data_IF_451994508238
#
_entry.id   IF_451994508238
#
_cell.length_a   1.000
_cell.length_b   1.000
_cell.length_c   1.000
_cell.angle_alpha   90.00
_cell.angle_beta   90.00
_cell.angle_gamma   90.00
#
_symmetry.space_group_name_H-M   'P 1'
#
loop_
_entity.id
_entity.type
_entity.pdbx_description
1 polymer ?
#
# COMPACT_ATOMS: atom_id res chain seq x y z
N UNK A 1 8.07 -36.19 18.66
CA UNK A 1 8.48 -35.63 17.27
C UNK A 1 7.87 -34.18 17.08
N UNK A 2 7.99 -32.94 17.20
CA UNK A 2 7.26 -32.01 16.86
C UNK A 2 8.04 -31.31 15.52
N UNK A 3 6.52 -31.05 14.67
CA UNK A 3 7.11 -31.08 13.25
C UNK A 3 7.74 -29.35 13.59
N UNK A 4 8.65 -28.99 12.46
CA UNK A 4 9.31 -27.75 12.18
C UNK A 4 8.01 -26.41 12.69
N UNK A 5 7.79 -25.49 13.33
CA UNK A 5 6.84 -24.46 12.93
C UNK A 5 7.33 -23.83 12.13
N UNK A 6 7.03 -24.34 10.70
CA UNK A 6 6.61 -23.75 9.31
C UNK A 6 6.13 -22.38 9.55
N UNK A 7 6.97 -21.27 10.05
CA UNK A 7 6.89 -19.70 10.44
C UNK A 7 6.52 -19.56 8.89
N UNK A 8 5.42 -19.10 8.56
CA UNK A 8 4.87 -18.99 7.07
C UNK A 8 5.65 -17.34 6.63
N UNK A 9 5.61 -17.56 5.46
CA UNK A 9 6.54 -16.73 4.36
C UNK A 9 5.62 -15.10 4.86
N UNK A 10 4.99 -15.66 4.90
CA UNK A 10 3.79 -14.30 5.29
C UNK A 10 2.67 -14.74 6.21
N UNK A 11 2.46 -14.03 6.77
CA UNK A 11 1.57 -13.28 7.65
C UNK A 11 -0.11 -12.87 6.72
N UNK A 12 -0.80 -13.74 6.47
CA UNK A 12 -2.26 -13.18 5.91
C UNK A 12 -2.88 -12.13 6.31
N UNK A 13 -2.95 -12.74 8.15
CA UNK A 13 -3.76 -11.73 8.85
C UNK A 13 -3.74 -10.41 8.78
N UNK A 14 -1.87 -10.32 8.79
CA UNK A 14 -1.17 -8.96 8.62
C UNK A 14 -1.35 -8.42 7.08
N UNK A 15 -0.97 -9.37 6.40
CA UNK A 15 -1.26 -8.91 4.96
C UNK A 15 -2.93 -7.88 4.78
N UNK A 16 -3.74 -8.35 5.05
CA UNK A 16 -5.48 -8.23 4.57
C UNK A 16 -5.66 -7.16 5.36
N UNK A 17 -4.89 -6.77 6.63
CA UNK A 17 -5.09 -5.96 7.48
C UNK A 17 -4.10 -4.56 7.31
N UNK A 18 -3.10 -4.52 6.43
CA UNK A 18 -2.26 -3.79 5.48
C UNK A 18 -2.88 -3.59 5.02
N UNK A 19 -3.28 -4.46 3.65
CA UNK A 19 -4.17 -4.09 2.57
C UNK A 19 -5.52 -2.55 3.01
N UNK A 20 -6.25 -3.58 4.14
CA UNK A 20 -7.27 -2.82 4.14
C UNK A 20 -7.10 -1.45 4.85
N UNK A 21 -6.13 -0.93 5.76
CA UNK A 21 -5.95 0.28 6.07
C UNK A 21 -4.82 1.00 4.65
N UNK A 22 -4.57 0.70 4.58
CA UNK A 22 -3.75 1.36 3.35
C UNK A 22 -4.72 1.83 1.96
N UNK A 23 -5.51 0.74 1.90
CA UNK A 23 -6.75 1.19 0.83
C UNK A 23 -7.79 2.28 1.58
N UNK A 24 -7.73 2.12 2.66
CA UNK A 24 -8.81 3.44 3.28
C UNK A 24 -7.81 4.53 3.46
N UNK A 25 -6.67 4.24 3.35
CA UNK A 25 -6.11 6.03 3.37
C UNK A 25 -5.93 6.21 2.19
N UNK A 26 -5.79 5.65 0.73
CA UNK A 26 -5.80 5.92 -0.08
C UNK A 26 -6.91 6.40 -0.80
N UNK A 27 -8.27 5.80 -0.40
CA UNK A 27 -9.71 6.36 -0.85
C UNK A 27 -10.26 8.03 -0.11
N UNK A 28 -9.65 7.98 1.46
CA UNK A 28 -10.08 9.51 2.27
C UNK A 28 -9.06 10.25 0.76
N UNK A 29 -7.53 10.00 1.07
CA UNK A 29 -7.18 11.09 -0.31
C UNK A 29 -7.42 11.47 -1.21
N UNK A 30 -7.93 10.10 -1.77
CA UNK A 30 -8.59 10.05 -2.92
C UNK A 30 -9.94 10.84 -3.25
N UNK A 31 -10.58 11.00 -2.45
CA UNK A 31 -11.82 11.70 -2.10
C UNK A 31 -11.81 13.08 -1.38
N UNK A 32 -10.50 13.73 -0.88
CA UNK A 32 -9.94 14.93 -0.58
C UNK A 32 -9.22 15.88 -2.06
N UNK A 33 -9.05 14.93 -2.94
CA UNK A 33 -8.48 15.45 -4.11
C UNK A 33 -8.75 16.50 -4.46
N UNK A 34 -10.22 16.60 -4.64
CA UNK A 34 -11.19 17.80 -5.40
C UNK A 34 -11.17 18.86 -4.32
N UNK A 35 -11.36 18.89 -3.67
CA UNK A 35 -11.49 20.23 -2.55
C UNK A 35 -9.93 20.34 -2.59
N UNK A 36 -8.41 19.93 -2.39
CA UNK A 36 -7.44 20.31 -2.56
C UNK A 36 -6.79 21.23 -4.15
N UNK A 37 -7.55 20.26 -5.07
CA UNK A 37 -7.28 21.14 -6.43
C UNK A 37 -8.08 22.18 -6.52
N UNK A 38 -9.19 22.30 -5.82
CA UNK A 38 -9.88 23.73 -5.77
C UNK A 38 -9.20 25.19 -5.28
N UNK A 39 -7.72 24.74 -4.35
CA UNK A 39 -7.57 25.49 -3.62
C UNK A 39 -5.88 26.22 -4.38
N UNK A 40 -5.45 25.22 -5.47
CA UNK A 40 -4.71 25.33 -6.26
C UNK A 40 -3.76 24.18 -6.81
N UNK A 41 -3.97 24.02 -8.45
CA UNK A 41 -3.76 23.02 -9.09
C UNK A 41 -2.77 22.00 -8.76
N UNK A 42 -1.45 22.96 -8.37
CA UNK A 42 0.19 22.17 -8.30
C UNK A 42 -0.25 21.64 -6.83
N UNK A 43 -0.74 22.08 -5.93
CA UNK A 43 -0.97 21.60 -4.60
C UNK A 43 -1.85 19.90 -4.67
N UNK A 44 -3.05 20.28 -5.88
CA UNK A 44 -3.49 18.60 -6.32
C UNK A 44 -2.24 17.87 -6.51
N UNK A 45 -1.88 18.14 -7.33
CA UNK A 45 -0.75 16.96 -7.95
C UNK A 45 0.33 16.52 -7.02
N UNK A 46 0.66 17.46 -6.35
CA UNK A 46 1.65 16.96 -4.62
C UNK A 46 1.05 16.01 -3.84
N UNK A 47 -0.35 16.55 -3.70
CA UNK A 47 -1.05 15.57 -2.86
C UNK A 47 -1.87 13.94 -2.98
N UNK A 48 -1.66 14.25 -4.50
CA UNK A 48 -2.22 12.57 -5.07
C UNK A 48 -0.95 12.25 -4.95
N UNK A 49 0.32 12.52 -4.98
CA UNK A 49 1.85 11.64 -4.81
C UNK A 49 2.20 11.45 -3.06
N UNK A 50 1.71 12.36 -2.15
CA UNK A 50 1.65 12.24 -0.61
C UNK A 50 0.85 11.46 -0.32
N UNK A 51 -0.46 11.23 -0.70
CA UNK A 51 -1.30 10.14 -0.73
C UNK A 51 -0.94 9.03 -0.78
N UNK A 52 -0.23 9.02 -2.27
CA UNK A 52 -0.14 7.16 -3.08
C UNK A 52 1.02 6.95 -1.85
N UNK A 53 1.96 6.98 -1.85
CA UNK A 53 2.98 7.20 -0.97
C UNK A 53 2.53 6.95 0.30
N UNK A 54 1.84 7.45 0.96
CA UNK A 54 1.35 7.28 2.68
C UNK A 54 0.27 6.22 2.51
N UNK A 55 -0.55 5.94 1.52
CA UNK A 55 -1.11 4.34 1.72
C UNK A 55 -0.19 3.55 1.70
N UNK A 56 0.40 3.50 0.60
CA UNK A 56 1.53 2.39 0.15
C UNK A 56 2.01 2.34 1.36
N UNK A 57 2.69 3.09 2.31
CA UNK A 57 3.78 2.95 3.48
C UNK A 57 2.66 2.49 4.35
N UNK A 58 1.88 2.87 4.64
CA UNK A 58 0.96 2.88 5.97
C UNK A 58 -0.03 0.76 5.00
N UNK A 59 0.05 0.63 3.92
CA UNK A 59 -0.39 -1.10 3.54
C UNK A 59 1.25 -1.62 4.04
N UNK A 60 2.56 -1.31 3.93
CA UNK A 60 3.65 -1.98 3.79
C UNK A 60 4.40 -1.88 4.99
N UNK A 61 3.78 -1.45 6.24
CA UNK A 61 4.35 -1.07 7.42
C UNK A 61 3.24 -2.26 8.39
N UNK A 62 2.72 -2.58 7.83
CA UNK A 62 1.88 -4.00 8.71
C UNK A 62 2.16 -5.56 8.42
N UNK A 63 3.78 -5.29 8.73
CA UNK A 63 4.09 -6.70 8.56
C UNK A 63 3.91 -8.03 9.17
N UNK A 64 2.94 -7.67 10.24
CA UNK A 64 3.21 -8.76 11.67
C UNK A 64 4.18 -10.06 11.61
N UNK A 65 4.37 -11.04 11.76
CA UNK A 65 4.97 -12.21 12.06
C UNK A 65 5.86 -12.75 10.93
N UNK A 66 5.53 -11.68 9.78
CA UNK A 66 6.31 -12.34 8.67
C UNK A 66 7.63 -12.68 8.39
N UNK A 67 8.31 -13.76 7.96
CA UNK A 67 9.81 -13.59 7.82
C UNK A 67 9.81 -12.96 6.85
N UNK A 68 9.13 -12.81 5.88
CA UNK A 68 9.89 -12.04 4.71
C UNK A 68 9.20 -10.90 4.53
N UNK A 69 9.60 -9.72 5.11
CA UNK A 69 9.06 -7.96 5.65
C UNK A 69 8.79 -7.87 4.19
N UNK A 70 10.00 -7.64 3.65
CA UNK A 70 9.78 -6.99 2.04
C UNK A 70 9.01 -7.60 1.48
N UNK A 71 8.43 -8.54 1.02
CA UNK A 71 7.91 -9.22 0.15
C UNK A 71 6.10 -8.78 1.10
N UNK A 72 5.87 -9.59 2.15
CA UNK A 72 4.79 -9.00 2.60
C UNK A 72 4.45 -7.22 2.08
N UNK A 73 5.36 -6.44 2.46
CA UNK A 73 4.94 -5.41 2.56
C UNK A 73 4.66 -5.06 1.51
N UNK A 74 5.62 -5.53 0.14
CA UNK A 74 5.06 -4.90 -1.78
C UNK A 74 3.53 -5.80 -1.96
N UNK A 75 3.57 -6.86 -1.05
CA UNK A 75 2.21 -7.67 -1.72
C UNK A 75 0.55 -6.69 -0.35
N UNK A 76 1.37 -6.33 0.35
CA UNK A 76 -0.20 -5.21 0.94
C UNK A 76 0.20 -4.00 0.29
N UNK A 77 0.79 -3.24 -0.36
CA UNK A 77 0.32 -2.37 -1.35
C UNK A 77 -0.47 -2.61 -2.19
N UNK A 78 0.22 -4.23 -3.13
CA UNK A 78 -0.60 -4.55 -4.53
C UNK A 78 -1.93 -4.77 -4.00
N UNK A 79 -2.27 -5.26 -3.18
CA UNK A 79 -3.67 -5.88 -2.35
C UNK A 79 -4.21 -4.39 -2.39
N UNK A 80 -3.91 -3.41 -1.12
CA UNK A 80 -4.41 -1.93 -1.29
C UNK A 80 -4.86 -1.97 -2.48
N UNK A 81 -3.72 -0.93 -3.43
CA UNK A 81 -4.12 -0.76 -4.91
C UNK A 81 -5.23 -1.30 -5.55
N UNK A 82 -4.65 -2.68 -5.35
CA UNK A 82 -6.00 -3.88 -6.34
C UNK A 82 -7.85 -3.64 -5.37
N UNK A 83 -7.93 -3.47 -4.74
CA UNK A 83 -9.25 -3.01 -3.98
C UNK A 83 -9.27 -1.19 -4.65
N UNK A 84 -8.93 -0.73 -4.71
CA UNK A 84 -9.13 0.61 -5.61
C UNK A 84 -9.56 0.32 -6.70
N UNK A 85 -9.67 -0.97 -7.35
CA UNK A 85 -9.52 -1.18 -9.14
C UNK A 85 -11.42 -0.90 -9.34
N UNK A 86 -11.78 -1.64 -8.45
CA UNK A 86 -13.51 -1.85 -8.56
C UNK A 86 -13.90 -0.53 -8.16
N UNK A 87 -13.55 0.21 -7.43
CA UNK A 87 -14.56 1.94 -7.53
C UNK A 87 -13.71 2.45 -8.45
N UNK A 88 -12.46 2.41 -8.97
CA UNK A 88 -12.47 3.10 -10.30
C UNK A 88 -13.28 3.07 -11.20
N UNK A 89 -13.25 1.49 -11.25
CA UNK A 89 -14.13 0.58 -12.45
C UNK A 89 -15.93 1.55 -12.51
N UNK A 90 -15.96 1.86 -11.21
CA UNK A 90 -17.35 2.20 -11.02
C UNK A 90 -17.61 3.79 -11.55
N UNK A 91 -16.79 4.48 -11.03
CA UNK A 91 -16.09 6.19 -11.90
C UNK A 91 -16.08 6.54 -13.06
N UNK A 92 -15.73 5.18 -13.91
CA UNK A 92 -15.36 5.24 -15.52
C UNK A 92 -13.78 5.38 -15.57
N UNK A 93 -13.23 4.10 -14.69
CA UNK A 93 -11.51 4.05 -15.81
C UNK A 93 -11.87 2.91 -17.43
N UNK A 94 -11.65 3.83 -18.16
CA UNK A 94 -12.03 3.78 -19.44
C UNK A 94 -11.11 3.65 -20.42
N UNK A 95 -9.99 4.65 -19.90
CA UNK A 95 -8.75 5.27 -20.82
C UNK A 95 -7.66 4.52 -20.71
N UNK A 96 -6.91 4.47 -21.74
CA UNK A 96 -5.38 4.00 -21.63
C UNK A 96 -4.55 4.43 -20.68
N UNK A 97 -5.07 5.86 -21.20
CA UNK A 97 -3.54 6.68 -19.79
C UNK A 97 -3.96 6.30 -18.65
N UNK A 98 -5.23 6.26 -18.01
CA UNK A 98 -5.91 5.72 -16.40
C UNK A 98 -5.26 4.36 -15.99
N UNK A 99 -5.04 3.85 -17.29
CA UNK A 99 -4.88 2.31 -17.24
C UNK A 99 -3.17 2.44 -16.75
N UNK A 100 -2.50 3.35 -17.59
CA UNK A 100 -1.21 3.30 -17.27
C UNK A 100 -0.74 3.91 -15.95
N UNK A 101 -0.95 4.76 -15.19
CA UNK A 101 -1.29 5.77 -14.22
C UNK A 101 -1.57 4.33 -12.98
N UNK A 102 -2.42 3.40 -13.26
CA UNK A 102 -2.81 2.27 -12.20
C UNK A 102 -1.46 1.71 -12.37
N UNK A 103 -0.89 1.01 -13.97
CA UNK A 103 0.43 0.55 -13.98
C UNK A 103 2.15 1.04 -13.05
N UNK A 104 1.73 2.18 -13.20
CA UNK A 104 2.99 3.54 -12.68
C UNK A 104 2.65 3.15 -10.86
N UNK A 105 1.36 3.40 -10.66
CA UNK A 105 0.86 3.12 -9.46
C UNK A 105 1.52 1.77 -8.42
N UNK A 106 1.20 0.90 -9.08
CA UNK A 106 1.50 -0.98 -9.23
C UNK A 106 3.37 -0.47 -9.00
N UNK A 107 3.77 0.16 -9.69
CA UNK A 107 5.28 -0.57 -9.79
C UNK A 107 5.44 0.62 -8.52
N UNK A 108 5.40 1.91 -8.36
CA UNK A 108 5.49 2.61 -7.27
C UNK A 108 5.13 1.97 -6.03
N UNK A 109 4.19 1.27 -5.66
CA UNK A 109 3.50 0.63 -4.50
C UNK A 109 4.51 -0.61 -4.07
N UNK A 110 4.79 -1.56 -5.26
CA UNK A 110 5.23 -2.44 -5.05
C UNK A 110 7.02 -1.91 -4.20
N UNK A 111 7.58 -0.96 -4.82
CA UNK A 111 8.63 -0.62 -4.26
C UNK A 111 8.74 0.42 -2.82
N UNK A 112 7.48 1.08 -2.53
CA UNK A 112 7.79 1.95 -1.54
C UNK A 112 7.15 1.18 -0.27
N UNK A 113 6.15 -0.24 -0.33
CA UNK A 113 5.06 -1.24 0.17
C UNK A 113 7.03 -1.88 0.23
N UNK A 114 7.51 -2.36 -0.42
CA UNK A 114 8.32 -3.30 0.09
C UNK A 114 9.70 -2.54 1.06
N UNK A 115 10.15 -1.31 0.57
CA UNK A 115 10.95 -0.46 1.79
C UNK A 115 10.46 -0.08 2.72
N UNK A 116 9.23 0.26 2.95
CA UNK A 116 8.40 0.14 4.63
C UNK A 116 8.06 -1.59 5.02
N UNK A 117 7.94 -2.28 4.32
CA UNK A 117 7.94 -3.73 4.75
C UNK A 117 9.44 -3.61 5.61
N UNK A 118 10.36 -3.51 4.64
CA UNK A 118 11.79 -4.02 5.25
C UNK A 118 12.11 -2.94 6.10
N UNK A 119 12.17 -2.19 6.34
CA UNK A 119 11.93 -0.83 7.63
C UNK A 119 11.47 -1.20 8.92
N UNK A 120 10.03 -1.58 8.81
CA UNK A 120 9.60 -1.91 10.12
C UNK A 120 9.47 -3.42 10.46
N UNK A 121 10.22 -4.15 9.72
CA UNK A 121 10.82 -5.52 10.08
C UNK A 121 12.07 -5.18 10.71
N UNK A 122 13.05 -4.12 10.88
CA UNK A 122 14.05 -4.01 10.39
C UNK A 122 14.00 -3.19 12.35
N UNK A 123 13.02 -2.38 12.57
CA UNK A 123 12.48 -1.99 13.90
C UNK A 123 12.15 -2.52 14.55
N UNK A 124 11.62 -3.99 14.44
CA UNK A 124 10.76 -4.82 15.35
C UNK A 124 11.86 -5.76 15.86
N UNK A 125 12.58 -6.23 14.76
CA UNK A 125 14.28 -7.15 15.51
C UNK A 125 15.13 -6.12 16.61
N UNK A 126 14.85 -4.89 16.18
CA UNK A 126 15.79 -3.66 17.05
C UNK A 126 15.32 -3.60 18.61
N UNK A 127 14.00 -3.56 18.75
CA UNK A 127 13.24 -3.80 19.98
C UNK A 127 13.02 -4.81 20.41
N UNK A 128 13.01 -6.28 19.99
CA UNK A 128 13.30 -7.36 20.36
C UNK A 128 14.70 -7.74 21.34
N UNK A 129 15.65 -7.28 20.88
CA UNK A 129 17.43 -7.11 21.03
C UNK A 129 17.80 -6.50 22.33
#
# INVERSE_FOLDING_TARGET
MSAPAHGHALDETALVRGASSGFTVLIIGELMSPVVAGIHPMIGLLWLSFVGAAGFVVAGSRVGLARRTWLQGALAALAALTLTIPLRMLVGLDTAGQWYAVMVSAVFGLVVGAIAGRSAGAIRDRTDA
#
